data_IF_353227313563
#
_entry.id   IF_353227313563
#
_cell.length_a   1.000
_cell.length_b   1.000
_cell.length_c   1.000
_cell.angle_alpha   90.00
_cell.angle_beta   90.00
_cell.angle_gamma   90.00
#
_symmetry.space_group_name_H-M   'P 1'
#
loop_
_entity.id
_entity.type
_entity.pdbx_description
1 polymer ?
#
# COMPACT_ATOMS: atom_id res chain seq x y z
N UNK A 1 24.32 -3.06 1.96
CA UNK A 1 24.24 -4.04 2.04
C UNK A 1 23.19 -3.72 0.49
N UNK A 2 23.66 -4.31 -0.55
CA UNK A 2 23.17 -4.50 -1.87
C UNK A 2 21.65 -4.54 -2.35
N UNK A 3 20.93 -3.71 -1.18
CA UNK A 3 19.15 -4.03 -1.62
C UNK A 3 18.64 -4.07 -3.25
N UNK A 4 17.67 -4.85 -3.42
CA UNK A 4 16.86 -5.00 -4.94
C UNK A 4 15.58 -3.88 -5.72
N UNK A 5 16.10 -2.96 -5.85
CA UNK A 5 14.94 -1.81 -5.90
C UNK A 5 13.86 -1.83 -7.06
N UNK A 6 14.59 -2.47 -7.83
CA UNK A 6 13.60 -2.92 -8.99
C UNK A 6 12.69 -3.87 -8.81
N UNK A 7 12.47 -4.84 -8.30
CA UNK A 7 11.34 -5.74 -7.72
C UNK A 7 10.43 -5.30 -6.18
N UNK A 8 11.00 -4.09 -6.01
CA UNK A 8 10.08 -3.49 -4.55
C UNK A 8 9.22 -2.84 -5.93
N UNK A 9 9.82 -1.87 -6.48
CA UNK A 9 9.09 -1.03 -7.04
C UNK A 9 7.90 -1.90 -8.22
N UNK A 10 8.09 -2.50 -8.96
CA UNK A 10 7.17 -3.47 -9.31
C UNK A 10 6.50 -4.03 -8.84
N UNK A 11 6.57 -4.21 -7.59
CA UNK A 11 5.34 -5.29 -6.46
C UNK A 11 4.60 -3.87 -5.86
N UNK A 12 5.24 -2.69 -5.59
CA UNK A 12 4.74 -1.53 -5.10
C UNK A 12 3.50 -1.33 -6.32
N UNK A 13 4.02 -1.12 -7.67
CA UNK A 13 3.19 -0.74 -8.81
C UNK A 13 2.45 -1.45 -8.98
N UNK A 14 2.63 -2.75 -9.13
CA UNK A 14 1.34 -4.08 -9.47
C UNK A 14 0.70 -4.18 -8.03
N UNK A 15 0.70 -4.07 -7.10
CA UNK A 15 -0.03 -3.79 -5.37
C UNK A 15 -1.09 -2.46 -5.50
N UNK A 16 -0.74 -1.73 -5.62
CA UNK A 16 -1.31 -0.41 -5.72
C UNK A 16 -1.92 -0.26 -7.48
N UNK A 17 -1.93 -1.06 -8.41
CA UNK A 17 -2.50 -0.90 -9.51
C UNK A 17 -3.91 -1.53 -9.43
N UNK A 18 -3.21 -2.83 -8.68
CA UNK A 18 -4.64 -3.57 -8.50
C UNK A 18 -5.92 -3.06 -7.50
N UNK A 19 -5.27 -3.07 -6.95
CA UNK A 19 -6.03 -2.08 -5.90
C UNK A 19 -6.91 -1.09 -6.61
N UNK A 20 -6.13 0.07 -7.09
CA UNK A 20 -6.78 0.80 -8.15
C UNK A 20 -8.19 0.51 -9.00
N UNK A 21 -7.67 -0.97 -9.34
CA UNK A 21 -8.28 -1.72 -10.22
C UNK A 21 -9.25 -2.08 -9.70
N UNK A 22 -9.08 -2.55 -8.37
CA UNK A 22 -10.48 -3.12 -8.10
C UNK A 22 -11.50 -1.98 -7.48
N UNK A 23 -10.86 -0.81 -6.78
CA UNK A 23 -11.53 0.53 -6.54
C UNK A 23 -12.45 0.71 -7.49
N UNK A 24 -11.65 1.14 -8.88
CA UNK A 24 -12.67 1.98 -10.08
C UNK A 24 -13.49 1.18 -10.24
N UNK A 25 -13.05 -0.10 -10.74
CA UNK A 25 -13.92 -1.01 -12.01
C UNK A 25 -14.23 -1.93 -11.72
N UNK A 26 -13.84 -2.51 -10.38
CA UNK A 26 -14.56 -4.11 -10.26
C UNK A 26 -15.45 -3.45 -9.11
N UNK A 27 -15.58 -3.31 -8.13
CA UNK A 27 -16.48 -2.93 -7.14
C UNK A 27 -17.94 -2.14 -7.36
N UNK A 28 -17.59 -0.68 -8.55
CA UNK A 28 -18.51 -0.25 -8.79
C UNK A 28 -19.41 -1.05 -10.36
N UNK A 29 -18.96 -1.49 -10.66
CA UNK A 29 -19.29 -2.85 -11.71
C UNK A 29 -20.45 -3.58 -10.65
N UNK A 30 -19.78 -4.56 -10.06
CA UNK A 30 -20.41 -5.30 -9.09
C UNK A 30 -21.73 -4.89 -8.29
N UNK A 31 -21.63 -3.76 -7.67
CA UNK A 31 -22.16 -2.63 -7.13
C UNK A 31 -23.62 -2.20 -8.02
N UNK A 32 -23.26 -1.65 -9.29
CA UNK A 32 -24.00 -1.56 -10.54
C UNK A 32 -25.27 -2.66 -10.73
N UNK A 33 -24.49 -3.65 -10.47
CA UNK A 33 -25.23 -5.08 -11.12
C UNK A 33 -26.15 -5.83 -10.36
N UNK A 34 -25.84 -5.45 -8.64
CA UNK A 34 -26.47 -6.10 -7.65
C UNK A 34 -27.65 -5.30 -7.16
N UNK A 35 -27.47 -4.01 -7.10
CA UNK A 35 -27.93 -2.82 -6.67
C UNK A 35 -28.83 -2.43 -7.48
N UNK A 36 -29.93 -2.14 -7.67
CA UNK A 36 -30.73 -1.66 -8.40
C UNK A 36 -31.57 -0.07 -7.63
N UNK A 37 -31.56 -0.65 -6.86
CA UNK A 37 -31.63 1.21 -5.68
C UNK A 37 -30.39 1.40 -5.51
N UNK A 38 -30.65 2.88 -5.56
CA UNK A 38 -29.66 3.72 -5.96
C UNK A 38 -29.18 4.28 -4.96
N UNK A 39 -29.96 4.62 -3.44
CA UNK A 39 -29.58 4.83 -2.08
C UNK A 39 -28.56 3.42 -1.51
N UNK A 40 -29.43 2.37 -1.82
CA UNK A 40 -28.30 1.31 -1.01
C UNK A 40 -27.03 0.98 -2.20
N UNK A 41 -26.84 1.24 -3.30
CA UNK A 41 -25.61 1.48 -4.12
C UNK A 41 -24.73 2.49 -3.50
N UNK A 42 -24.96 3.74 -3.51
CA UNK A 42 -24.62 4.70 -2.63
C UNK A 42 -23.68 4.39 -1.38
N UNK A 43 -24.60 3.77 -0.75
CA UNK A 43 -23.77 3.00 0.58
C UNK A 43 -22.90 2.10 0.51
N UNK A 44 -23.16 1.33 -0.41
CA UNK A 44 -21.82 0.86 -0.67
C UNK A 44 -20.63 1.08 -1.51
N UNK A 45 -20.75 1.99 -2.00
CA UNK A 45 -19.82 2.83 -3.06
C UNK A 45 -18.91 3.60 -1.71
N UNK A 46 -19.44 3.89 -0.47
CA UNK A 46 -18.98 4.84 0.10
C UNK A 46 -18.39 3.39 1.45
N UNK A 47 -19.03 2.68 1.75
CA UNK A 47 -18.49 1.30 2.22
C UNK A 47 -17.21 0.50 1.98
N UNK A 48 -16.99 0.68 0.38
CA UNK A 48 -15.69 0.19 -0.36
C UNK A 48 -15.08 1.36 -0.14
N UNK A 49 -15.49 2.38 -0.02
CA UNK A 49 -14.42 3.57 0.04
C UNK A 49 -13.40 3.50 1.30
N UNK A 50 -14.16 2.93 2.83
CA UNK A 50 -13.62 2.85 3.81
C UNK A 50 -12.57 1.87 3.85
N UNK A 51 -13.29 0.71 3.26
CA UNK A 51 -12.53 -0.61 2.85
C UNK A 51 -11.63 -0.58 2.14
N UNK A 52 -11.44 -0.27 0.82
CA UNK A 52 -9.79 0.18 0.14
C UNK A 52 -9.12 0.95 0.58
N UNK A 53 -9.86 1.99 1.48
CA UNK A 53 -8.68 2.91 1.78
C UNK A 53 -7.90 2.18 3.46
N UNK A 54 -9.00 1.56 3.78
CA UNK A 54 -8.06 0.50 5.15
C UNK A 54 -7.04 -0.24 4.55
N UNK A 55 -7.19 -1.22 3.56
CA UNK A 55 -6.25 -2.11 3.02
C UNK A 55 -5.08 -1.52 2.34
N UNK A 56 -5.77 -0.07 1.60
CA UNK A 56 -4.21 0.37 0.79
C UNK A 56 -3.37 0.73 2.21
N UNK A 57 -4.08 1.92 3.64
CA UNK A 57 -3.10 1.75 4.41
C UNK A 57 -2.45 0.57 5.30
N UNK A 58 -2.72 -0.60 4.90
CA UNK A 58 -1.89 -1.60 5.55
C UNK A 58 -1.15 -2.24 4.38
N UNK A 59 -1.59 -2.13 3.48
CA UNK A 59 -0.20 -2.42 2.01
C UNK A 59 0.93 -1.38 2.48
N UNK A 60 0.31 -0.03 2.45
CA UNK A 60 1.60 1.05 2.79
C UNK A 60 2.70 0.38 3.99
N UNK A 61 2.32 0.08 4.86
CA UNK A 61 2.63 -0.61 5.69
C UNK A 61 3.78 -1.72 5.83
N UNK A 62 2.77 -2.77 4.91
CA UNK A 62 2.94 -3.98 4.35
C UNK A 62 4.59 -3.98 3.50
N UNK A 63 4.17 -3.38 2.33
CA UNK A 63 5.55 -2.32 1.45
C UNK A 63 6.72 -1.91 2.20
N UNK A 64 6.38 -0.72 2.74
CA UNK A 64 7.73 -0.53 3.88
C UNK A 64 8.06 -1.68 4.59
N UNK A 65 7.91 -2.50 5.21
CA UNK A 65 7.50 -3.94 5.84
C UNK A 65 8.62 -4.77 4.68
N UNK A 66 8.70 -4.80 3.51
CA UNK A 66 8.85 -5.73 2.26
C UNK A 66 10.06 -5.03 2.23
N UNK A 67 10.30 -3.86 2.08
CA UNK A 67 11.53 -2.89 1.42
C UNK A 67 12.36 -3.29 2.79
N UNK A 68 12.36 -3.12 3.67
CA UNK A 68 13.39 -3.45 4.49
C UNK A 68 13.93 -5.25 5.14
N UNK A 69 13.14 -5.50 4.69
CA UNK A 69 13.21 -7.20 5.58
C UNK A 69 12.94 -8.32 4.30
N UNK A 70 12.24 -8.12 3.28
CA UNK A 70 11.88 -8.94 2.28
C UNK A 70 13.41 -8.26 0.78
N UNK A 71 13.63 -7.01 0.93
CA UNK A 71 14.05 -6.47 -0.47
C UNK A 71 15.76 -5.96 0.00
N UNK A 72 16.00 -5.83 1.63
CA UNK A 72 17.40 -5.45 1.93
C UNK A 72 17.56 -3.77 1.88
N UNK A 73 16.98 -3.26 1.67
CA UNK A 73 16.81 -2.05 1.61
C UNK A 73 17.47 -0.92 2.35
N UNK A 74 18.34 -0.07 2.12
CA UNK A 74 18.76 1.05 3.26
C UNK A 74 17.55 2.16 3.09
N UNK A 75 17.08 2.71 4.20
CA UNK A 75 16.27 3.98 4.13
C UNK A 75 16.24 4.87 3.07
N UNK A 76 17.22 5.69 2.92
CA UNK A 76 17.57 6.44 1.45
C UNK A 76 17.19 5.62 0.48
N UNK A 77 17.22 4.39 0.45
CA UNK A 77 17.28 3.74 -1.25
C UNK A 77 15.64 3.30 -1.28
N UNK A 78 14.95 3.18 -0.48
CA UNK A 78 13.54 2.76 0.00
C UNK A 78 12.65 4.04 -0.17
N UNK A 79 13.03 4.93 0.21
CA UNK A 79 11.95 6.55 -0.07
C UNK A 79 12.70 6.83 -1.64
N UNK A 80 13.58 6.69 -2.46
CA UNK A 80 13.84 6.84 -3.79
C UNK A 80 12.84 5.68 -4.45
N UNK A 81 12.67 4.77 -4.14
CA UNK A 81 11.82 3.56 -5.02
C UNK A 81 10.41 4.08 -4.49
N UNK A 82 9.82 4.74 -3.27
CA UNK A 82 8.91 4.99 -2.96
C UNK A 82 8.18 6.16 -3.94
N UNK A 83 9.29 7.32 -3.69
CA UNK A 83 9.16 8.75 -4.77
C UNK A 83 9.11 7.90 -5.93
N UNK A 84 10.06 7.55 -6.51
CA UNK A 84 9.64 7.21 -7.99
C UNK A 84 8.27 6.13 -8.41
N UNK A 85 7.72 5.16 -7.93
CA UNK A 85 6.59 4.79 -7.77
C UNK A 85 5.37 6.16 -7.99
N UNK A 86 5.81 6.97 -7.05
CA UNK A 86 4.87 8.31 -6.65
C UNK A 86 4.60 9.29 -7.74
N UNK A 87 6.04 9.00 -8.66
CA UNK A 87 6.50 10.45 -9.39
C UNK A 87 5.27 10.50 -10.54
N UNK A 88 4.69 9.90 -11.22
CA UNK A 88 3.74 10.43 -11.83
C UNK A 88 2.26 11.08 -11.53
N UNK A 89 2.36 11.22 -10.39
CA UNK A 89 0.98 11.92 -9.22
C UNK A 89 2.18 13.31 -8.54
N UNK A 90 3.38 13.16 -8.43
CA UNK A 90 3.83 14.15 -8.15
C UNK A 90 4.26 14.96 -8.94
N UNK A 91 4.06 14.61 -10.61
CA UNK A 91 4.28 15.27 -11.83
C UNK A 91 3.27 15.79 -11.93
N UNK A 92 1.78 15.50 -11.90
CA UNK A 92 0.58 16.36 -12.05
C UNK A 92 0.30 17.40 -11.36
N UNK A 93 1.15 17.30 -10.34
CA UNK A 93 1.04 18.68 -9.30
C UNK A 93 1.82 19.85 -10.10
N UNK A 94 2.44 19.98 -11.42
CA UNK A 94 3.12 20.89 -11.76
C UNK A 94 2.07 21.40 -13.15
N UNK A 95 1.50 22.34 -12.81
CA UNK A 95 0.43 22.83 -13.70
C UNK A 95 0.68 22.97 -15.04
N UNK A 96 1.99 22.62 -15.60
CA UNK A 96 1.88 22.75 -17.28
C UNK A 96 1.33 21.00 -17.37
N UNK A 97 2.36 20.23 -16.75
CA UNK A 97 1.90 18.51 -16.73
C UNK A 97 0.46 18.58 -16.39
N UNK A 98 -0.31 18.87 -15.65
CA UNK A 98 -1.66 18.75 -15.05
C UNK A 98 -2.64 18.92 -16.20
N UNK A 99 -2.62 19.65 -17.34
CA UNK A 99 -3.23 19.53 -18.42
C UNK A 99 -2.98 18.32 -19.25
N UNK A 100 -2.16 17.17 -19.23
CA UNK A 100 -2.24 15.85 -19.49
C UNK A 100 -3.27 15.05 -19.02
N UNK A 101 -3.87 14.56 -19.45
CA UNK A 101 -5.38 14.06 -18.87
C UNK A 101 -4.94 12.65 -18.36
N UNK A 102 -4.20 12.08 -18.95
CA UNK A 102 -3.51 10.81 -18.08
C UNK A 102 -2.73 11.00 -16.71
N UNK A 103 -1.96 11.97 -16.71
CA UNK A 103 -1.61 12.34 -15.16
C UNK A 103 -2.94 12.67 -14.59
N UNK A 104 -3.49 13.54 -14.87
CA UNK A 104 -4.93 13.62 -13.85
C UNK A 104 -5.15 12.59 -13.43
N UNK A 105 -5.83 11.85 -13.86
CA UNK A 105 -6.11 10.12 -13.93
C UNK A 105 -5.78 9.79 -13.03
N UNK A 106 -4.31 9.77 -13.01
CA UNK A 106 -3.31 8.61 -12.10
C UNK A 106 -3.22 9.47 -10.94
N UNK A 107 -3.28 10.53 -11.17
CA UNK A 107 -3.66 11.72 -9.64
C UNK A 107 -4.53 11.40 -9.09
N UNK A 108 -6.02 11.39 -9.67
CA UNK A 108 -7.44 10.89 -8.64
C UNK A 108 -7.41 9.96 -8.64
N UNK A 109 -7.13 8.80 -8.85
CA UNK A 109 -7.06 7.63 -8.85
C UNK A 109 -5.76 7.26 -7.65
N UNK A 110 -4.89 7.40 -7.80
CA UNK A 110 -3.69 7.23 -6.40
C UNK A 110 -4.21 7.98 -5.20
N UNK A 111 -4.84 9.72 -5.53
CA UNK A 111 -5.31 10.08 -3.96
C UNK A 111 -6.40 9.34 -3.47
N UNK A 112 -7.56 8.97 -4.61
CA UNK A 112 -8.88 8.21 -4.32
C UNK A 112 -8.75 7.25 -3.32
N UNK A 113 -7.12 6.67 -3.11
CA UNK A 113 -6.95 5.08 -2.65
C UNK A 113 -7.10 5.01 -1.13
N UNK A 114 -6.28 6.37 -0.87
CA UNK A 114 -6.82 6.78 0.84
C UNK A 114 -7.47 8.05 0.79
N UNK A 115 -8.09 8.82 -0.19
CA UNK A 115 -8.39 10.22 0.13
C UNK A 115 -9.76 10.19 0.40
N UNK A 116 -10.32 9.24 -0.81
CA UNK A 116 -11.99 9.22 -0.02
C UNK A 116 -12.48 8.59 1.10
N UNK A 117 -12.03 7.65 1.63
CA UNK A 117 -12.39 7.47 3.49
C UNK A 117 -11.76 8.86 4.23
N UNK A 118 -10.56 9.34 4.08
CA UNK A 118 -10.42 10.57 4.76
C UNK A 118 -11.46 11.50 4.49
N UNK A 119 -12.10 11.66 2.72
CA UNK A 119 -12.70 12.42 3.11
C UNK A 119 -14.48 12.23 3.38
N UNK A 120 -14.69 11.31 3.45
CA UNK A 120 -15.85 10.47 4.18
C UNK A 120 -15.89 11.18 5.46
N UNK A 121 -14.74 10.97 6.49
CA UNK A 121 -14.83 11.05 7.37
C UNK A 121 -14.65 13.18 7.86
N UNK A 122 -14.75 13.36 6.79
CA UNK A 122 -14.24 14.87 6.83
C UNK A 122 -13.13 15.17 7.48
N UNK A 123 -11.80 14.41 7.75
CA UNK A 123 -10.74 14.51 8.39
C UNK A 123 -9.82 15.95 8.00
N UNK A 124 -10.12 15.89 6.97
CA UNK A 124 -8.95 17.13 6.22
C UNK A 124 -10.04 17.86 5.51
N UNK A 125 -9.04 19.34 5.02
CA UNK A 125 -9.72 20.05 4.15
C UNK A 125 -9.67 19.52 2.68
N UNK A 126 -10.61 19.65 1.94
CA UNK A 126 -10.77 19.28 0.48
C UNK A 126 -9.29 19.47 -0.26
N UNK A 127 -8.62 20.44 -0.14
CA UNK A 127 -7.67 21.54 -0.79
C UNK A 127 -6.20 20.56 -0.25
N UNK A 128 -6.32 20.24 1.23
CA UNK A 128 -5.02 19.65 1.52
C UNK A 128 -5.48 18.19 1.41
N UNK A 129 -6.03 17.51 0.88
CA UNK A 129 -6.28 16.04 0.76
C UNK A 129 -5.11 15.61 -0.26
N UNK A 130 -4.96 15.99 -1.43
CA UNK A 130 -3.66 15.56 -2.25
C UNK A 130 -2.46 15.51 -1.54
N UNK A 131 -1.88 16.31 -0.20
CA UNK A 131 -0.87 16.24 0.39
C UNK A 131 -1.18 15.38 1.32
N UNK A 132 -2.66 15.63 2.17
CA UNK A 132 -2.53 14.85 3.29
C UNK A 132 -2.28 12.90 2.81
N UNK A 133 -2.79 12.45 1.84
CA UNK A 133 -2.69 11.14 1.16
C UNK A 133 -1.20 10.55 1.12
N UNK A 134 -0.65 11.67 0.40
CA UNK A 134 0.31 11.66 0.21
C UNK A 134 1.61 11.13 1.06
N UNK A 135 1.19 12.19 2.33
CA UNK A 135 2.03 12.05 3.49
C UNK A 135 1.58 11.01 4.18
N UNK A 136 0.34 10.64 4.33
CA UNK A 136 0.02 9.35 5.08
C UNK A 136 0.28 8.40 4.42
N UNK A 137 0.27 7.96 3.76
CA UNK A 137 1.12 6.89 2.66
C UNK A 137 2.55 6.86 2.99
N UNK A 138 3.32 7.99 2.84
CA UNK A 138 4.70 8.18 3.34
C UNK A 138 4.88 7.69 4.92
N UNK A 139 3.93 8.28 5.68
CA UNK A 139 4.35 7.72 6.99
C UNK A 139 3.81 6.22 7.28
N UNK A 140 2.78 6.13 7.16
CA UNK A 140 2.36 4.08 6.68
C UNK A 140 3.77 3.43 6.19
N UNK A 141 4.48 4.23 5.06
CA UNK A 141 5.43 3.12 4.47
C UNK A 141 6.86 3.04 5.59
N UNK A 142 7.19 4.54 5.98
CA UNK A 142 8.09 4.84 6.80
C UNK A 142 8.03 4.10 8.26
N UNK A 143 6.71 4.01 8.77
CA UNK A 143 6.41 2.86 9.85
C UNK A 143 6.32 1.65 9.61
N UNK A 144 6.00 1.03 8.50
CA UNK A 144 6.25 -0.04 8.15
C UNK A 144 7.28 -1.11 8.01
N UNK A 145 8.04 -0.11 8.15
CA UNK A 145 10.01 -0.88 7.94
C UNK A 145 10.20 -0.90 9.54
N UNK A 146 9.72 -0.56 10.27
CA UNK A 146 9.55 -0.58 11.92
C UNK A 146 9.10 -2.02 12.32
N UNK A 147 7.56 -2.44 11.13
CA UNK A 147 7.45 -3.88 11.61
C UNK A 147 7.79 -5.03 10.64
N UNK A 148 8.11 -5.87 11.50
CA UNK A 148 8.98 -7.15 10.76
C UNK A 148 8.03 -8.35 11.27
N UNK A 149 7.45 -8.48 10.14
CA UNK A 149 6.52 -9.98 9.56
C UNK A 149 7.39 -10.95 10.15
N UNK A 150 7.18 -11.64 11.37
CA UNK A 150 8.02 -13.42 10.98
C UNK A 150 6.64 -14.32 10.76
N UNK A 151 7.40 -14.93 9.91
CA UNK A 151 6.56 -16.34 9.49
C UNK A 151 6.77 -17.50 11.06
N UNK A 152 5.38 -17.66 11.03
CA UNK A 152 5.23 -18.25 12.32
C UNK A 152 6.57 -19.79 12.10
N UNK A 153 6.31 -20.28 10.64
CA UNK A 153 7.62 -21.75 10.70
C UNK A 153 8.94 -21.26 11.32
N UNK A 154 9.33 -20.09 11.44
CA UNK A 154 10.87 -19.44 11.79
C UNK A 154 10.95 -19.95 13.07
N UNK A 155 9.42 -20.17 13.86
CA UNK A 155 9.34 -19.90 15.46
C UNK A 155 9.35 -21.47 16.09
N UNK A 156 9.29 -22.47 15.02
CA UNK A 156 9.25 -23.78 15.71
C UNK A 156 10.42 -24.31 15.22
N UNK A 157 11.49 -23.77 14.31
CA UNK A 157 13.04 -24.62 13.86
C UNK A 157 14.20 -24.23 15.06
N UNK A 158 14.07 -23.61 16.34
CA UNK A 158 14.77 -23.44 17.11
C UNK A 158 15.04 -24.76 18.31
N UNK A 159 13.81 -25.63 18.03
CA UNK A 159 13.42 -26.68 19.15
C UNK A 159 14.39 -27.84 18.49
N UNK A 160 13.87 -28.39 17.47
CA UNK A 160 14.54 -29.25 16.69
C UNK A 160 15.57 -29.66 16.91
N UNK A 161 16.66 -28.67 16.78
CA UNK A 161 18.08 -28.50 16.90
C UNK A 161 18.70 -28.97 18.32
N UNK A 162 17.81 -28.63 19.28
CA UNK A 162 18.46 -28.99 20.70
C UNK A 162 18.05 -30.02 21.04
N UNK A 163 17.58 -31.15 20.71
CA UNK A 163 16.95 -32.75 21.15
C UNK A 163 17.68 -33.43 20.69
N UNK A 164 18.80 -32.95 19.18
CA UNK A 164 20.19 -34.29 19.54
C UNK A 164 21.49 -34.44 20.53
N UNK A 165 21.09 -34.26 21.59
CA UNK A 165 21.87 -34.59 22.59
C UNK A 165 22.29 -36.07 22.31
N UNK A 166 24.19 -36.29 21.44
CA UNK A 166 24.43 -37.39 21.39
C UNK A 166 24.93 -37.68 23.02
N UNK A 167 23.89 -39.29 23.10
CA UNK A 167 24.62 -40.59 24.12
C UNK A 167 25.48 -40.46 24.23
N UNK A 168 26.17 -40.31 24.64
CA UNK A 168 27.67 -40.68 25.00
C UNK A 168 27.85 -42.06 25.67
N UNK A 169 27.84 -42.91 25.62
CA UNK A 169 27.74 -44.08 26.71
C UNK A 169 29.38 -44.10 26.94
N UNK A 170 29.77 -43.53 28.02
CA UNK A 170 31.03 -43.97 28.61
C UNK A 170 31.34 -45.22 29.80
N UNK A 171 32.10 -46.31 29.25
CA UNK A 171 32.76 -47.12 30.06
C UNK A 171 31.86 -48.42 30.49
#
# INVERSE_FOLDING_TARGET
MKGRIRPLMAEMAFVLVSVALLKEWLFPLFIGYWFTDAELAAAQLERTAILTGTVTAIIYAGLGSSAKYGHGLSYTRSLGAFAAVHAPVLLSWIPALDSLSLLRFIRLTWEGLLGDALGLFRLVNPDALPVATLLLALLLYTAGRGLRIEDQKRREEPDRRRVRIPYRHRG
#
